data_IF_430162582726
#
_entry.id   IF_430162582726
#
_cell.length_a   1.000
_cell.length_b   1.000
_cell.length_c   1.000
_cell.angle_alpha   90.00
_cell.angle_beta   90.00
_cell.angle_gamma   90.00
#
_symmetry.space_group_name_H-M   'P 1'
#
loop_
_entity.id
_entity.type
_entity.pdbx_description
1 polymer ?
#
# COMPACT_ATOMS: atom_id res chain seq x y z
N UNK A 1 -10.34 20.86 15.38
CA UNK A 1 -9.90 21.57 14.66
C UNK A 1 -8.42 21.25 14.27
N UNK A 2 -7.58 21.09 13.32
CA UNK A 2 -6.69 20.98 12.64
C UNK A 2 -5.31 22.09 13.55
N UNK A 3 -4.20 21.28 13.66
CA UNK A 3 -3.15 22.48 14.23
C UNK A 3 -2.93 23.55 13.53
N UNK A 4 -2.41 25.05 13.66
CA UNK A 4 -1.84 26.00 12.64
C UNK A 4 -0.62 25.31 12.15
N UNK A 5 -0.65 25.52 10.85
CA UNK A 5 1.14 25.31 9.95
C UNK A 5 1.84 26.20 10.32
N UNK A 6 1.75 27.23 10.96
CA UNK A 6 2.63 28.13 11.78
C UNK A 6 2.00 28.82 12.85
N UNK A 7 2.83 28.52 14.00
CA UNK A 7 2.79 28.99 15.27
C UNK A 7 3.60 30.40 15.66
N UNK A 8 3.00 30.92 16.33
CA UNK A 8 3.15 32.25 17.02
C UNK A 8 4.27 32.12 18.02
N UNK A 9 5.07 33.55 18.35
CA UNK A 9 6.33 33.04 19.61
C UNK A 9 5.23 32.16 20.95
N UNK A 10 3.97 32.98 21.24
CA UNK A 10 3.04 32.25 22.46
C UNK A 10 3.01 30.95 22.10
N UNK A 11 2.79 30.36 20.86
CA UNK A 11 2.02 29.03 20.56
C UNK A 11 3.62 28.14 20.76
N UNK A 12 4.25 28.86 19.93
CA UNK A 12 5.49 27.28 19.80
C UNK A 12 6.36 27.31 21.12
N UNK A 13 6.00 28.69 22.40
CA UNK A 13 6.47 28.36 23.54
C UNK A 13 5.89 27.35 24.08
N UNK A 14 4.38 28.05 24.73
CA UNK A 14 3.60 26.38 24.50
C UNK A 14 3.85 25.20 24.24
N UNK A 15 3.68 25.39 22.97
CA UNK A 15 4.50 23.60 22.60
C UNK A 15 5.53 23.20 22.92
N UNK A 16 6.65 23.88 23.13
CA UNK A 16 8.15 23.56 23.32
C UNK A 16 7.81 23.43 25.02
N UNK A 17 6.75 23.78 26.23
CA UNK A 17 6.90 23.67 27.49
C UNK A 17 7.85 24.83 27.72
N UNK A 18 7.98 26.40 26.81
CA UNK A 18 8.96 26.96 27.33
C UNK A 18 8.41 28.32 27.65
N UNK A 19 9.04 29.32 28.19
CA UNK A 19 9.07 30.70 28.68
C UNK A 19 9.04 31.38 26.98
N UNK A 20 8.41 32.45 26.73
CA UNK A 20 8.22 32.87 25.48
C UNK A 20 9.80 33.55 25.79
N UNK A 21 10.46 34.28 26.52
CA UNK A 21 11.51 34.74 26.71
C UNK A 21 12.79 33.81 25.88
N UNK A 22 12.92 32.53 26.76
CA UNK A 22 13.39 31.79 26.16
C UNK A 22 13.54 31.17 24.63
N UNK A 23 12.18 31.39 23.92
CA UNK A 23 11.89 31.45 22.28
C UNK A 23 12.78 32.31 21.58
N UNK A 24 12.71 33.90 22.26
CA UNK A 24 13.35 35.04 21.76
C UNK A 24 14.67 34.90 21.59
N UNK A 25 15.44 34.21 22.91
CA UNK A 25 16.86 34.01 22.96
C UNK A 25 16.86 32.68 21.84
N UNK A 26 16.27 31.94 21.71
CA UNK A 26 17.26 31.15 20.74
C UNK A 26 16.85 31.51 19.28
N UNK A 27 15.95 32.49 18.86
CA UNK A 27 15.86 33.05 17.66
C UNK A 27 16.93 34.21 17.61
N UNK A 28 17.66 34.78 19.17
CA UNK A 28 18.65 35.63 18.60
C UNK A 28 20.05 34.94 17.81
N UNK A 29 19.87 33.30 18.68
CA UNK A 29 20.68 33.00 18.89
C UNK A 29 21.54 31.82 17.66
N UNK A 30 19.81 32.31 16.70
CA UNK A 30 20.02 30.88 15.53
C UNK A 30 19.71 29.57 16.07
N UNK A 31 19.07 29.43 17.16
CA UNK A 31 19.13 27.98 17.68
C UNK A 31 17.61 26.85 17.57
N UNK A 32 16.87 27.87 16.91
CA UNK A 32 15.72 27.67 16.75
C UNK A 32 15.12 27.92 14.68
N UNK A 33 14.43 27.14 14.50
CA UNK A 33 14.06 27.26 13.21
C UNK A 33 12.60 27.92 13.08
N UNK A 34 13.06 29.59 12.51
CA UNK A 34 11.78 30.39 12.22
C UNK A 34 11.73 31.22 11.00
N UNK A 35 10.76 31.49 10.93
CA UNK A 35 10.52 33.10 9.23
C UNK A 35 10.07 34.22 10.28
N UNK A 36 10.85 35.28 9.53
CA UNK A 36 10.66 36.31 9.60
C UNK A 36 9.54 37.47 8.48
N UNK A 37 8.15 37.38 8.90
CA UNK A 37 7.46 37.74 7.44
C UNK A 37 6.68 39.12 8.40
N UNK A 38 7.29 40.01 7.86
CA UNK A 38 6.41 41.34 8.16
C UNK A 38 6.50 41.93 9.02
N UNK A 39 8.01 41.68 9.85
CA UNK A 39 8.31 41.69 11.27
C UNK A 39 7.94 40.91 12.58
N UNK A 40 6.74 39.90 11.77
CA UNK A 40 6.38 39.05 12.45
C UNK A 40 7.29 37.83 13.05
N UNK A 41 7.12 37.03 14.18
CA UNK A 41 8.16 35.63 14.07
C UNK A 41 7.19 34.27 14.08
N UNK A 42 7.19 33.50 12.62
CA UNK A 42 6.14 32.47 12.53
C UNK A 42 7.41 31.39 13.05
N UNK A 43 6.93 30.12 13.33
CA UNK A 43 7.70 29.02 13.72
C UNK A 43 6.82 28.05 12.27
N UNK A 44 7.34 27.56 11.31
CA UNK A 44 6.42 26.21 11.01
C UNK A 44 6.75 25.18 11.75
N UNK A 45 5.66 24.76 12.09
CA UNK A 45 5.27 22.87 13.10
C UNK A 45 5.90 22.54 12.54
N UNK A 46 6.39 21.92 11.11
CA UNK A 46 7.32 20.63 10.71
C UNK A 46 8.54 20.84 10.74
N UNK A 47 9.28 22.30 10.87
CA UNK A 47 10.26 22.70 11.55
C UNK A 47 10.86 22.14 12.25
N UNK A 48 9.51 22.74 13.35
CA UNK A 48 9.85 22.66 14.86
C UNK A 48 9.81 20.97 15.53
N UNK A 49 9.37 20.32 15.06
CA UNK A 49 9.03 19.12 15.21
C UNK A 49 10.57 17.96 14.09
N UNK A 50 10.77 18.72 13.48
CA UNK A 50 11.98 18.20 12.97
C UNK A 50 12.95 18.44 13.67
N UNK A 51 13.26 19.47 14.17
CA UNK A 51 14.34 20.05 15.13
C UNK A 51 14.42 19.76 16.58
N UNK A 52 13.47 19.49 17.04
CA UNK A 52 12.76 18.47 17.81
C UNK A 52 13.45 16.93 17.54
N UNK A 53 13.26 16.19 16.54
CA UNK A 53 13.60 14.84 16.16
C UNK A 53 15.09 15.18 16.23
N UNK A 54 15.71 16.43 15.78
CA UNK A 54 17.22 16.18 15.54
C UNK A 54 17.90 16.43 16.53
N UNK A 55 17.53 17.17 17.92
CA UNK A 55 18.34 16.58 19.30
C UNK A 55 17.57 16.27 20.33
N UNK A 56 17.34 15.06 20.18
CA UNK A 56 16.67 13.62 21.05
C UNK A 56 18.02 13.18 21.16
N UNK A 57 18.51 13.41 22.66
CA UNK A 57 19.69 12.30 22.99
C UNK A 57 18.67 11.15 23.63
N UNK A 58 19.27 10.11 23.47
CA UNK A 58 19.29 8.61 23.82
C UNK A 58 20.82 7.81 24.12
N UNK A 59 20.50 7.63 24.86
CA UNK A 59 21.74 6.82 25.24
C UNK A 59 21.49 5.35 25.11
N UNK A 60 20.53 4.84 24.56
CA UNK A 60 20.12 3.52 24.67
C UNK A 60 20.89 2.75 23.20
N UNK A 61 20.15 1.56 23.13
CA UNK A 61 20.10 0.77 21.83
C UNK A 61 19.64 1.50 20.76
N UNK A 62 20.09 2.32 19.61
CA UNK A 62 19.63 2.96 19.18
C UNK A 62 18.01 1.87 18.51
N UNK A 63 17.36 3.34 18.07
CA UNK A 63 15.93 2.50 17.72
C UNK A 63 16.37 1.50 16.25
N UNK A 64 15.57 0.58 17.02
CA UNK A 64 15.79 -1.00 16.37
C UNK A 64 15.67 -0.76 14.60
N UNK A 65 16.41 -1.23 14.00
CA UNK A 65 16.63 -0.54 12.85
C UNK A 65 15.26 -2.03 12.08
N UNK A 66 14.60 -1.55 11.52
CA UNK A 66 13.89 -2.42 11.12
C UNK A 66 14.46 -3.85 10.09
N UNK A 67 13.99 -4.75 10.22
CA UNK A 67 14.61 -6.17 9.65
C UNK A 67 14.17 -5.78 7.94
N UNK A 68 15.02 -6.04 6.79
CA UNK A 68 14.65 -5.99 5.89
C UNK A 68 13.41 -6.95 4.93
N UNK A 69 12.66 -6.60 5.28
CA UNK A 69 11.33 -7.31 5.17
C UNK A 69 10.37 -6.57 4.32
N UNK A 70 10.09 -6.88 3.25
CA UNK A 70 8.74 -6.51 2.39
C UNK A 70 7.53 -7.05 2.44
N UNK A 71 6.56 -6.34 3.80
CA UNK A 71 5.22 -7.12 4.03
C UNK A 71 4.20 -6.73 3.01
N UNK A 72 2.94 -7.33 3.15
CA UNK A 72 1.80 -6.88 2.99
C UNK A 72 1.63 -7.87 1.70
N UNK A 73 0.82 -7.85 0.71
CA UNK A 73 -0.25 -7.83 -0.65
C UNK A 73 1.39 -8.70 -0.96
N UNK A 74 0.46 -9.71 -1.45
CA UNK A 74 1.08 -10.72 -2.94
C UNK A 74 1.07 -9.90 -3.62
N UNK A 75 1.68 -9.70 -4.62
CA UNK A 75 2.15 -9.61 -6.14
C UNK A 75 3.20 -10.51 -6.93
N UNK A 76 2.38 -11.36 -7.83
CA UNK A 76 3.39 -11.90 -8.75
C UNK A 76 5.02 -10.61 -9.55
N UNK A 77 4.82 -9.82 -9.95
CA UNK A 77 5.57 -8.99 -10.69
C UNK A 77 6.80 -8.12 -9.40
N UNK A 78 5.83 -8.48 -8.17
CA UNK A 78 7.18 -7.86 -7.18
C UNK A 78 7.89 -8.95 -6.63
N UNK A 79 6.87 -9.69 -6.41
CA UNK A 79 7.84 -11.08 -5.70
C UNK A 79 8.87 -11.46 -6.92
N UNK A 80 8.67 -11.72 -8.06
CA UNK A 80 9.81 -11.48 -9.19
C UNK A 80 10.64 -10.90 -8.94
N UNK A 81 10.78 -9.30 -8.72
CA UNK A 81 11.51 -7.90 -8.79
C UNK A 81 12.28 -8.29 -7.44
N UNK A 82 11.85 -8.57 -6.57
CA UNK A 82 12.34 -8.67 -5.10
C UNK A 82 13.87 -9.73 -5.37
N UNK A 83 13.49 -11.11 -6.22
CA UNK A 83 14.67 -11.82 -6.65
C UNK A 83 15.67 -11.60 -7.30
N UNK A 84 15.27 -11.06 -8.48
CA UNK A 84 15.96 -10.40 -9.71
C UNK A 84 16.57 -9.44 -9.36
N UNK A 85 16.50 -8.47 -8.58
CA UNK A 85 17.19 -7.35 -7.95
C UNK A 85 18.25 -8.04 -7.32
N UNK A 86 18.53 -8.65 -7.04
CA UNK A 86 19.05 -9.01 -5.70
C UNK A 86 19.47 -8.16 -4.53
N UNK A 87 18.10 -7.42 -3.87
CA UNK A 87 17.98 -6.26 -3.18
C UNK A 87 18.07 -6.67 -1.91
N UNK A 88 17.90 -7.88 -1.59
CA UNK A 88 18.03 -8.71 0.00
C UNK A 88 16.70 -8.27 0.37
N UNK A 89 15.57 -7.95 -0.20
CA UNK A 89 14.37 -7.69 0.70
C UNK A 89 13.75 -9.41 1.21
N UNK A 90 13.24 -10.05 2.41
CA UNK A 90 12.36 -11.05 2.35
C UNK A 90 10.93 -10.57 2.22
N UNK A 91 10.00 -11.57 1.28
CA UNK A 91 8.96 -11.25 1.22
C UNK A 91 7.93 -12.12 2.51
N UNK A 92 7.25 -11.11 2.74
CA UNK A 92 6.15 -11.74 4.11
C UNK A 92 4.48 -11.77 3.13
N UNK A 93 4.09 -11.90 2.65
CA UNK A 93 2.82 -11.70 1.77
C UNK A 93 1.22 -12.25 2.77
N UNK A 94 0.80 -11.68 4.00
CA UNK A 94 -0.22 -11.83 4.02
C UNK A 94 -1.27 -10.58 4.26
N UNK A 95 -1.04 -9.99 3.22
CA UNK A 95 -2.48 -8.95 2.90
C UNK A 95 -1.90 -6.99 3.33
N UNK A 96 -2.78 -6.33 2.97
CA UNK A 96 -2.23 -5.05 2.67
C UNK A 96 -2.22 -4.60 4.15
N UNK A 97 -3.67 -5.02 4.81
CA UNK A 97 -3.69 -4.52 6.58
C UNK A 97 -2.54 -5.03 7.39
N UNK A 98 -1.80 -6.20 7.09
CA UNK A 98 -0.93 -7.06 7.85
C UNK A 98 0.25 -6.13 7.72
N UNK A 99 0.41 -6.10 6.40
CA UNK A 99 1.45 -5.21 5.97
C UNK A 99 1.79 -4.23 6.44
N UNK A 100 0.92 -3.15 6.54
CA UNK A 100 0.93 -1.62 7.37
C UNK A 100 1.11 -2.05 8.14
N UNK A 101 0.66 -2.64 9.55
CA UNK A 101 0.52 -3.26 10.88
C UNK A 101 2.33 -3.65 11.49
N UNK A 102 3.29 -4.08 10.07
CA UNK A 102 4.28 -4.66 10.43
C UNK A 102 5.34 -3.41 10.42
N UNK A 103 4.56 -2.61 9.28
CA UNK A 103 5.62 -1.17 8.75
C UNK A 103 5.42 -0.59 10.11
N UNK A 104 4.00 0.08 10.82
CA UNK A 104 3.79 0.64 12.07
C UNK A 104 4.85 -0.02 13.03
N UNK A 105 4.96 -1.24 13.47
CA UNK A 105 5.59 -2.08 14.24
C UNK A 105 7.35 -1.75 14.17
N UNK A 106 8.08 -1.49 13.16
CA UNK A 106 9.10 -1.23 12.66
C UNK A 106 9.43 -3.25 12.49
N UNK A 107 8.75 -3.83 11.90
CA UNK A 107 8.56 -5.09 11.73
C UNK A 107 9.11 -5.46 10.40
N UNK A 108 8.82 -4.66 9.47
CA UNK A 108 9.16 -4.40 8.27
C UNK A 108 9.35 -3.32 7.71
N UNK A 109 10.41 -2.75 6.40
CA UNK A 109 10.83 -1.50 5.82
C UNK A 109 9.92 -1.24 5.10
N UNK A 110 9.45 -1.98 4.13
CA UNK A 110 8.43 -1.86 3.10
C UNK A 110 6.87 -2.49 3.21
N UNK A 111 5.98 -2.20 2.71
CA UNK A 111 4.85 -2.95 2.28
C UNK A 111 4.08 -2.61 1.33
N UNK A 112 3.63 -3.92 0.49
CA UNK A 112 2.38 -3.67 -0.40
C UNK A 112 1.27 -3.60 -0.70
N UNK A 113 0.76 -2.56 -1.03
CA UNK A 113 -1.05 -2.46 -0.77
C UNK A 113 -1.56 -2.42 -1.82
N UNK A 114 -2.76 -2.45 -1.83
CA UNK A 114 -3.88 -2.14 -2.82
C UNK A 114 -5.21 -1.86 -2.21
N UNK A 115 -5.06 -0.69 -1.15
CA UNK A 115 -6.58 -0.28 -0.97
C UNK A 115 -7.25 0.46 -1.52
N UNK A 116 -8.58 0.18 -2.24
CA UNK A 116 -9.59 0.94 -2.10
C UNK A 116 -10.46 1.81 -1.11
N UNK A 117 -10.68 2.91 -1.18
CA UNK A 117 -11.84 3.55 -1.14
C UNK A 117 -13.08 3.01 -1.29
N UNK A 118 -14.29 2.74 -0.32
CA UNK A 118 -15.02 2.00 -0.96
C UNK A 118 -16.31 2.85 -0.98
N UNK A 119 -15.92 4.42 -1.14
CA UNK A 119 -17.36 5.50 -0.99
C UNK A 119 -17.17 6.19 -2.37
N UNK A 120 -16.03 6.06 -3.23
CA UNK A 120 -15.68 6.27 -4.58
C UNK A 120 -15.09 5.29 -5.42
N UNK A 121 -14.03 4.73 -5.35
CA UNK A 121 -14.01 3.22 -5.71
C UNK A 121 -12.52 3.79 -6.12
N UNK A 122 -12.35 4.90 -5.89
CA UNK A 122 -10.60 5.38 -5.85
C UNK A 122 -9.18 4.53 -5.01
N UNK A 123 -8.23 3.99 -5.43
CA UNK A 123 -6.79 4.20 -4.28
C UNK A 123 -6.26 5.49 -4.15
N UNK A 124 -7.11 5.89 -3.07
CA UNK A 124 -6.22 6.85 -2.11
C UNK A 124 -5.28 6.54 -1.51
N UNK A 125 -4.02 7.15 -1.61
CA UNK A 125 -2.97 6.97 -0.41
C UNK A 125 -3.22 7.33 0.58
N UNK A 126 -4.17 8.50 0.87
CA UNK A 126 -4.85 8.78 2.26
C UNK A 126 -4.98 7.16 2.98
N UNK A 127 -5.70 6.25 2.37
CA UNK A 127 -5.81 5.08 3.06
C UNK A 127 -5.22 4.46 4.32
N UNK A 128 -3.66 4.81 3.50
CA UNK A 128 -2.48 4.32 4.06
C UNK A 128 -1.66 5.30 5.07
N UNK A 129 -1.95 6.37 5.25
CA UNK A 129 -1.79 7.18 5.77
C UNK A 129 -2.64 7.21 6.97
N UNK A 130 -3.98 6.95 7.11
CA UNK A 130 -4.72 7.17 8.67
C UNK A 130 -4.80 5.74 8.86
N UNK A 131 -4.54 4.63 8.45
CA UNK A 131 -4.30 3.20 8.67
C UNK A 131 -2.37 3.56 9.58
N UNK A 132 -1.91 4.50 8.94
CA UNK A 132 -0.53 4.50 10.02
C UNK A 132 -0.27 6.23 10.66
N UNK A 133 -1.39 6.77 11.63
CA UNK A 133 -0.48 7.90 12.07
C UNK A 133 0.65 7.84 12.97
N UNK A 134 1.11 6.87 13.91
CA UNK A 134 2.38 6.57 14.17
C UNK A 134 3.33 6.43 12.91
N UNK A 135 3.72 6.46 12.07
CA UNK A 135 4.43 6.33 10.68
C UNK A 135 4.70 7.91 10.59
N UNK A 136 5.75 9.28 11.26
CA UNK A 136 5.24 10.83 11.09
C UNK A 136 5.86 10.68 9.50
N UNK A 137 6.79 10.00 8.94
CA UNK A 137 7.36 10.15 7.76
C UNK A 137 7.06 9.02 6.51
N UNK A 138 5.43 8.89 6.79
CA UNK A 138 5.08 7.99 5.48
C UNK A 138 5.56 8.72 4.06
N UNK A 139 6.07 7.36 2.85
CA UNK A 139 5.85 7.88 1.81
C UNK A 139 5.45 6.88 1.07
N UNK A 140 3.90 6.83 -0.08
CA UNK A 140 3.59 6.06 -0.89
C UNK A 140 3.88 5.89 -2.06
N UNK A 141 4.79 5.33 -2.58
CA UNK A 141 5.18 5.15 -4.05
C UNK A 141 4.49 4.19 -4.83
N UNK A 142 4.28 4.38 -6.17
CA UNK A 142 3.22 3.85 -6.68
C UNK A 142 4.10 2.34 -7.58
N UNK A 143 3.29 1.38 -7.83
CA UNK A 143 4.18 0.16 -8.27
C UNK A 143 3.58 -0.26 -9.57
N UNK A 144 2.36 -0.58 -9.58
CA UNK A 144 1.73 -0.72 -10.75
C UNK A 144 0.56 -0.48 -10.83
N UNK A 145 -0.14 -0.34 -12.12
CA UNK A 145 -1.21 -0.71 -11.92
C UNK A 145 -2.01 -2.11 -11.96
N UNK A 146 -2.81 -2.18 -12.29
CA UNK A 146 -3.19 -4.53 -12.78
C UNK A 146 -4.39 -4.28 -12.63
N UNK A 147 -4.83 -5.29 -13.96
CA UNK A 147 -5.99 -5.83 -14.38
C UNK A 147 -6.55 -6.74 -13.18
N UNK A 148 -7.52 -6.37 -13.03
CA UNK A 148 -8.66 -6.99 -11.72
C UNK A 148 -9.72 -7.52 -12.25
N UNK A 149 -10.07 -8.98 -12.82
CA UNK A 149 -11.26 -9.53 -12.94
C UNK A 149 -11.93 -10.73 -12.19
N UNK A 150 -12.56 -11.35 -13.14
CA UNK A 150 -13.40 -12.83 -12.38
C UNK A 150 -12.22 -13.85 -13.33
N UNK A 151 -11.66 -14.39 -12.72
CA UNK A 151 -11.04 -15.94 -13.43
C UNK A 151 -11.75 -16.89 -13.46
N UNK A 152 -12.39 -17.05 -14.66
CA UNK A 152 -13.15 -18.57 -15.27
C UNK A 152 -12.25 -19.43 -15.40
N UNK A 153 -13.34 -20.73 -14.96
CA UNK A 153 -12.74 -22.59 -16.12
C UNK A 153 -12.11 -21.86 -17.59
N UNK A 154 -11.03 -22.31 -18.25
CA UNK A 154 -10.82 -22.50 -19.39
C UNK A 154 -12.61 -22.92 -20.47
N UNK A 155 -12.45 -22.07 -21.34
CA UNK A 155 -13.17 -21.93 -22.26
C UNK A 155 -14.66 -21.74 -21.20
N UNK A 156 -14.83 -20.78 -20.57
CA UNK A 156 -15.58 -20.67 -19.57
C UNK A 156 -17.30 -21.43 -19.76
N UNK A 157 -16.66 -22.49 -19.17
CA UNK A 157 -17.87 -23.73 -19.70
C UNK A 157 -19.15 -23.39 -18.33
N UNK A 158 -19.03 -22.42 -17.76
CA UNK A 158 -20.51 -21.77 -17.01
C UNK A 158 -21.14 -20.31 -17.58
N UNK A 159 -20.92 -20.09 -18.63
CA UNK A 159 -21.32 -19.11 -19.54
C UNK A 159 -21.16 -17.43 -18.67
N UNK A 160 -20.15 -17.64 -17.78
CA UNK A 160 -20.77 -16.28 -16.79
C UNK A 160 -19.69 -15.36 -17.15
N UNK A 161 -21.02 -13.85 -17.30
CA UNK A 161 -20.56 -12.90 -18.20
C UNK A 161 -20.23 -11.94 -17.17
N UNK A 162 -20.45 -11.91 -15.90
CA UNK A 162 -20.29 -10.79 -14.75
C UNK A 162 -20.37 -11.84 -13.57
N UNK A 163 -19.58 -11.13 -12.64
CA UNK A 163 -19.81 -11.37 -11.04
C UNK A 163 -21.34 -11.30 -10.61
N UNK A 164 -22.44 -10.32 -11.11
CA UNK A 164 -23.87 -10.76 -10.89
C UNK A 164 -24.21 -12.24 -11.16
N UNK A 165 -23.86 -12.15 -12.36
CA UNK A 165 -24.29 -13.80 -12.91
C UNK A 165 -24.20 -14.54 -12.19
N UNK A 166 -22.85 -14.25 -11.70
CA UNK A 166 -22.19 -16.52 -11.01
C UNK A 166 -22.86 -16.30 -9.74
N UNK A 167 -23.34 -14.56 -8.94
CA UNK A 167 -23.97 -14.71 -7.89
C UNK A 167 -25.27 -15.32 -8.35
N UNK A 168 -26.20 -14.53 -9.25
CA UNK A 168 -27.07 -15.23 -9.51
C UNK A 168 -27.74 -16.79 -10.07
N UNK A 169 -27.08 -17.10 -10.81
CA UNK A 169 -26.63 -18.87 -10.77
C UNK A 169 -26.13 -19.50 -9.54
N UNK A 170 -26.04 -18.85 -8.10
CA UNK A 170 -25.79 -20.04 -7.62
C UNK A 170 -23.73 -20.67 -7.71
N UNK A 171 -23.34 -20.15 -8.36
CA UNK A 171 -21.55 -20.51 -8.58
C UNK A 171 -21.37 -19.99 -7.18
N UNK A 172 -19.53 -21.08 -7.11
CA UNK A 172 -19.03 -20.85 -6.04
C UNK A 172 -17.96 -19.93 -6.45
N UNK A 173 -17.69 -18.98 -5.63
CA UNK A 173 -16.75 -17.72 -6.18
C UNK A 173 -15.56 -17.99 -4.81
N UNK A 174 -14.68 -18.16 -5.12
CA UNK A 174 -13.40 -18.13 -4.43
C UNK A 174 -12.98 -16.99 -3.77
N UNK A 175 -12.51 -16.78 -2.61
CA UNK A 175 -12.43 -15.57 -1.83
C UNK A 175 -11.53 -15.54 -1.47
N UNK A 176 -10.82 -14.62 -1.01
CA UNK A 176 -9.60 -14.42 -0.27
C UNK A 176 -9.67 -14.25 1.57
N UNK A 177 -8.72 -14.22 2.07
CA UNK A 177 -9.01 -13.99 3.38
C UNK A 177 -9.93 -12.92 3.68
N UNK A 178 -10.57 -12.71 4.62
CA UNK A 178 -11.25 -11.28 5.02
C UNK A 178 -10.29 -10.18 5.62
N UNK A 179 -10.66 -8.82 5.07
CA UNK A 179 -9.93 -7.73 5.02
C UNK A 179 -8.35 -7.97 4.16
N UNK A 180 -8.45 -8.82 3.55
CA UNK A 180 -7.65 -8.57 2.05
C UNK A 180 -8.04 -7.49 1.79
N UNK A 181 -6.96 -7.28 0.34
CA UNK A 181 -7.14 -6.07 -0.50
C UNK A 181 -8.24 -6.55 -1.73
N UNK A 182 -7.73 -7.58 -2.27
CA UNK A 182 -8.70 -8.54 -2.72
C UNK A 182 -10.49 -8.69 -2.64
N UNK A 183 -10.61 -8.95 -1.31
CA UNK A 183 -11.66 -9.31 -0.53
C UNK A 183 -12.33 -7.81 -0.08
N UNK A 184 -11.54 -6.61 -0.02
CA UNK A 184 -12.46 -5.10 -0.23
C UNK A 184 -12.82 -5.62 -1.02
N UNK A 185 -12.22 -5.34 -2.44
CA UNK A 185 -12.41 -5.05 -3.53
C UNK A 185 -13.51 -5.99 -4.14
N UNK A 186 -13.68 -7.22 -3.92
CA UNK A 186 -15.17 -7.90 -4.13
C UNK A 186 -16.16 -7.46 -3.39
N UNK A 187 -16.15 -7.28 -2.18
CA UNK A 187 -17.41 -6.37 -1.69
C UNK A 187 -17.83 -4.43 -2.23
N UNK A 188 -16.74 -4.25 -2.56
CA UNK A 188 -17.20 -3.20 -3.53
C UNK A 188 -17.77 -3.05 -4.97
N UNK A 189 -17.39 -4.15 -5.33
CA UNK A 189 -18.21 -4.59 -6.63
C UNK A 189 -19.43 -5.21 -6.29
N UNK A 190 -19.61 -6.29 -5.47
CA UNK A 190 -20.58 -6.76 -5.38
C UNK A 190 -22.02 -5.51 -4.98
N UNK A 191 -21.18 -4.17 -4.26
CA UNK A 191 -22.23 -3.52 -4.02
C UNK A 191 -22.50 -2.33 -5.09
N UNK A 192 -21.34 -2.54 -5.45
CA UNK A 192 -21.59 -1.18 -7.09
C UNK A 192 -22.71 -2.00 -7.87
N UNK A 193 -22.41 -3.50 -8.03
CA UNK A 193 -23.61 -4.13 -8.81
C UNK A 193 -24.65 -3.88 -8.48
N UNK A 194 -24.83 -4.05 -7.15
CA UNK A 194 -26.60 -4.21 -6.38
C UNK A 194 -26.39 -5.76 -5.98
N UNK A 195 -25.52 -6.54 -5.47
CA UNK A 195 -25.50 -7.42 -5.14
C UNK A 195 -25.35 -8.06 -3.34
N UNK A 196 -26.05 -8.60 -3.25
CA UNK A 196 -26.17 -8.94 -1.91
C UNK A 196 -24.82 -9.84 -1.62
N UNK A 197 -23.79 -9.50 -0.63
CA UNK A 197 -22.55 -9.66 -0.52
C UNK A 197 -22.93 -11.48 0.56
N UNK A 198 -23.81 -11.40 1.15
CA UNK A 198 -23.80 -12.88 1.99
C UNK A 198 -25.26 -13.77 0.96
N UNK A 199 -25.60 -13.49 -0.33
CA UNK A 199 -25.75 -14.10 -1.53
C UNK A 199 -24.54 -14.91 -1.79
N UNK A 200 -23.14 -14.93 -1.46
CA UNK A 200 -22.10 -15.54 -2.18
C UNK A 200 -22.24 -16.48 -2.36
N UNK A 201 -22.44 -17.70 -2.54
CA UNK A 201 -21.82 -18.92 -1.95
C UNK A 201 -20.24 -18.74 -2.11
N UNK A 202 -20.15 -19.20 -0.76
CA UNK A 202 -18.34 -19.40 -0.29
C UNK A 202 -17.73 -20.84 -0.88
N UNK A 203 -16.67 -20.20 -1.78
CA UNK A 203 -15.71 -21.69 -1.48
C UNK A 203 -15.47 -22.36 -0.50
N UNK A 204 -14.93 -23.69 -0.43
CA UNK A 204 -14.54 -24.09 0.86
C UNK A 204 -13.86 -23.34 2.34
N UNK A 205 -12.86 -22.59 1.66
CA UNK A 205 -11.99 -21.89 2.37
C UNK A 205 -11.28 -20.98 1.90
N UNK A 206 -10.94 -19.96 2.46
CA UNK A 206 -10.41 -18.88 1.74
C UNK A 206 -9.13 -19.10 1.42
N UNK A 207 -8.30 -18.45 0.14
CA UNK A 207 -7.46 -17.91 -0.60
C UNK A 207 -6.43 -17.51 0.33
N UNK A 208 -5.19 -17.63 0.61
CA UNK A 208 -4.42 -16.92 1.07
C UNK A 208 -3.61 -16.32 0.39
N UNK A 209 -3.53 -16.49 -1.04
CA UNK A 209 -2.53 -16.06 -1.93
C UNK A 209 -3.64 -15.97 -3.51
N UNK A 210 -3.47 -15.09 -4.32
CA UNK A 210 -3.75 -14.95 -5.45
C UNK A 210 -3.46 -16.62 -6.05
N UNK A 211 -2.76 -16.96 -6.03
CA UNK A 211 -2.23 -18.34 -6.37
C UNK A 211 -3.14 -19.28 -6.02
N UNK A 212 -3.34 -19.35 -4.69
CA UNK A 212 -4.13 -20.28 -4.17
C UNK A 212 -5.96 -20.08 -4.76
N UNK A 213 -6.24 -19.12 -4.88
CA UNK A 213 -7.58 -18.29 -5.24
C UNK A 213 -7.45 -19.39 -7.17
N UNK A 214 -6.36 -18.95 -7.35
CA UNK A 214 -7.00 -19.54 -8.90
C UNK A 214 -6.68 -21.09 -9.09
N UNK A 215 -5.68 -22.37 -8.29
CA UNK A 215 -5.63 -23.26 -7.96
C UNK A 215 -7.25 -23.97 -7.48
N UNK A 216 -8.15 -23.20 -6.45
CA UNK A 216 -9.38 -23.82 -6.42
C UNK A 216 -9.90 -23.79 -7.55
N UNK A 217 -9.96 -23.14 -8.30
CA UNK A 217 -10.79 -23.52 -9.46
C UNK A 217 -10.36 -24.15 -10.84
N UNK A 218 -8.96 -24.07 -10.76
CA UNK A 218 -8.31 -25.48 -11.90
C UNK A 218 -8.76 -26.38 -10.85
N UNK A 219 -8.57 -26.84 -9.23
CA UNK A 219 -8.99 -28.07 -8.61
C UNK A 219 -10.78 -28.25 -8.83
N UNK A 220 -11.90 -27.60 -8.93
CA UNK A 220 -12.90 -27.30 -9.49
C UNK A 220 -13.75 -27.41 -8.02
N UNK A 221 -12.92 -26.76 -7.30
CA UNK A 221 -13.64 -26.32 -5.96
C UNK A 221 -14.23 -24.86 -5.81
N UNK A 222 -14.07 -24.18 -6.77
CA UNK A 222 -14.95 -22.76 -6.97
C UNK A 222 -14.90 -23.17 -8.55
N UNK A 223 -16.02 -22.09 -8.86
CA UNK A 223 -16.35 -22.06 -10.37
C UNK A 223 -15.88 -20.41 -11.16
N UNK A 224 -15.81 -19.69 -9.82
CA UNK A 224 -14.99 -18.45 -10.43
C UNK A 224 -14.07 -18.10 -9.06
N UNK A 225 -13.50 -16.94 -9.37
CA UNK A 225 -12.94 -15.52 -8.06
C UNK A 225 -12.46 -14.88 -8.85
N UNK A 226 -12.40 -13.50 -7.65
CA UNK A 226 -11.66 -12.17 -8.07
C UNK A 226 -10.31 -12.48 -8.03
N UNK A 227 -9.52 -12.24 -9.08
CA UNK A 227 -8.18 -12.10 -9.03
C UNK A 227 -7.68 -11.31 -10.41
N UNK A 228 -6.14 -10.98 -10.13
CA UNK A 228 -5.48 -10.47 -11.26
C UNK A 228 -5.12 -11.64 -12.31
N UNK A 229 -5.29 -10.90 -13.81
CA UNK A 229 -5.13 -11.19 -14.90
C UNK A 229 -3.51 -11.86 -15.50
N UNK A 230 -3.05 -11.56 -14.72
CA UNK A 230 -1.55 -12.14 -14.85
C UNK A 230 -1.58 -13.55 -14.44
N UNK A 231 -2.48 -13.72 -13.04
CA UNK A 231 -2.28 -15.31 -12.26
C UNK A 231 -3.42 -16.31 -13.05
N UNK A 232 -4.51 -15.48 -13.81
CA UNK A 232 -5.58 -15.81 -14.71
C UNK A 232 -5.01 -16.87 -16.07
N UNK A 233 -3.51 -16.15 -16.65
CA UNK A 233 -2.99 -16.21 -17.51
C UNK A 233 -1.59 -17.63 -16.84
N UNK A 234 -1.13 -17.22 -15.79
CA UNK A 234 -0.63 -18.56 -15.94
C UNK A 234 -1.24 -19.73 -15.51
N UNK A 235 -2.25 -19.69 -14.76
CA UNK A 235 -3.23 -20.83 -14.74
C UNK A 235 -4.26 -21.45 -15.96
N UNK A 236 -3.97 -20.75 -16.57
CA UNK A 236 -4.73 -21.04 -18.11
C UNK A 236 -6.27 -20.47 -17.88
N UNK A 237 -6.65 -20.28 -17.13
CA UNK A 237 -8.05 -19.49 -17.07
C UNK A 237 -8.51 -18.36 -17.74
N UNK A 238 -9.28 -18.94 -18.15
CA UNK A 238 -9.88 -17.31 -18.78
C UNK A 238 -10.60 -16.09 -17.42
N UNK A 239 -10.61 -15.05 -18.25
CA UNK A 239 -10.49 -13.91 -17.57
C UNK A 239 -11.64 -12.66 -17.73
N UNK A 240 -12.46 -12.17 -17.00
CA UNK A 240 -13.29 -11.11 -17.68
C UNK A 240 -12.97 -10.04 -16.88
N UNK A 241 -12.71 -8.98 -17.45
CA UNK A 241 -11.74 -7.92 -16.55
C UNK A 241 -12.88 -7.01 -16.31
N UNK A 242 -13.07 -6.21 -14.58
CA UNK A 242 -13.95 -6.20 -13.72
C UNK A 242 -13.40 -4.50 -13.24
N UNK A 243 -12.43 -4.50 -13.08
CA UNK A 243 -11.72 -3.24 -12.32
C UNK A 243 -10.09 -3.72 -12.96
N UNK A 244 -9.58 -2.21 -12.39
CA UNK A 244 -8.27 -1.49 -12.52
C UNK A 244 -7.59 -0.97 -11.48
N UNK A 245 -6.78 -1.44 -10.97
CA UNK A 245 -6.72 -1.47 -9.43
C UNK A 245 -5.09 -1.06 -9.30
N UNK A 246 -4.94 -0.79 -8.51
CA UNK A 246 -3.24 0.20 -8.43
C UNK A 246 -2.52 -0.48 -7.02
N UNK A 247 -1.40 -0.92 -7.29
CA UNK A 247 -1.08 -1.25 -6.04
C UNK A 247 0.46 -0.89 -5.97
N UNK A 248 1.03 -0.05 -4.58
CA UNK A 248 1.58 1.05 -4.06
C UNK A 248 2.50 0.60 -2.88
N UNK A 249 3.78 0.75 -3.27
CA UNK A 249 4.46 0.61 -1.94
C UNK A 249 4.67 1.44 -0.77
N UNK A 250 4.13 1.07 0.68
CA UNK A 250 4.62 2.20 1.80
C UNK A 250 5.33 1.87 2.08
N UNK A 251 6.52 2.44 2.83
CA UNK A 251 7.63 2.70 3.57
C UNK A 251 7.97 4.19 4.63
N UNK A 252 9.27 4.37 4.90
CA UNK A 252 8.89 5.25 5.65
C UNK A 252 10.50 6.01 4.67
N UNK A 253 10.40 7.32 4.85
CA UNK A 253 10.85 8.02 4.15
C UNK A 253 12.74 7.76 4.17
N UNK A 254 13.04 7.66 5.33
CA UNK A 254 14.25 7.43 5.37
C UNK A 254 14.49 6.20 5.16
N UNK A 255 13.28 4.92 4.81
CA UNK A 255 13.72 3.67 4.33
C UNK A 255 13.75 3.62 2.56
N UNK A 256 13.13 4.47 2.02
CA UNK A 256 13.44 4.95 0.77
C UNK A 256 15.04 5.08 -0.09
N UNK A 257 15.46 5.80 1.27
CA UNK A 257 17.21 5.91 0.63
C UNK A 257 18.08 4.65 0.97
N UNK A 258 17.72 4.12 1.61
CA UNK A 258 18.50 2.28 1.47
C UNK A 258 18.64 1.90 0.61
N UNK A 259 19.43 1.26 0.70
CA UNK A 259 20.18 0.21 -0.45
C UNK A 259 19.26 -0.76 -1.13
N UNK A 260 17.90 -1.62 0.22
CA UNK A 260 17.43 -2.58 -0.74
C UNK A 260 16.10 -1.58 -1.35
N UNK A 261 15.70 -0.52 -0.80
CA UNK A 261 14.34 0.15 -1.15
C UNK A 261 15.13 1.13 -2.98
N UNK A 262 16.05 1.07 -2.91
CA UNK A 262 16.70 1.84 -4.22
C UNK A 262 17.69 0.73 -5.18
N UNK A 263 18.15 -0.60 -4.54
CA UNK A 263 18.25 -1.65 -5.44
C UNK A 263 16.72 -2.10 -6.32
N UNK A 264 15.75 -2.47 -5.43
CA UNK A 264 14.37 -2.63 -6.27
C UNK A 264 13.48 -1.63 -7.02
N UNK A 265 14.00 -0.15 -6.57
CA UNK A 265 13.65 0.03 -7.68
C UNK A 265 14.56 1.02 -8.62
N UNK A 266 15.67 0.63 -8.58
CA UNK A 266 16.40 0.73 -10.32
C UNK A 266 16.37 -0.88 -10.64
N UNK A 267 15.72 -1.82 -10.29
CA UNK A 267 16.14 -3.21 -11.50
C UNK A 267 14.51 -2.74 -12.10
N UNK A 268 13.24 -2.47 -11.00
CA UNK A 268 12.18 -1.61 -11.55
C UNK A 268 11.99 -1.02 -12.68
N UNK A 269 13.06 0.21 -13.14
CA UNK A 269 13.12 0.91 -14.17
C UNK A 269 14.19 0.61 -15.54
N UNK A 270 14.25 -0.92 -15.39
CA UNK A 270 14.74 -1.78 -16.71
C UNK A 270 14.06 -1.95 -17.83
N UNK A 271 14.79 -2.57 -18.52
CA UNK A 271 13.79 -3.04 -19.94
C UNK A 271 13.27 -4.14 -19.54
N UNK A 272 13.67 -4.88 -18.55
CA UNK A 272 14.20 -6.79 -18.20
C UNK A 272 12.54 -6.37 -17.33
N UNK A 273 12.61 -5.96 -16.62
CA UNK A 273 11.52 -5.79 -15.81
C UNK A 273 10.10 -5.04 -16.29
N UNK A 274 10.27 -4.50 -17.64
CA UNK A 274 9.13 -3.74 -18.01
C UNK A 274 9.08 -5.32 -18.95
N UNK A 275 9.93 -5.91 -20.16
CA UNK A 275 9.78 -7.02 -20.49
C UNK A 275 8.78 -8.39 -19.85
N UNK A 276 9.08 -8.43 -18.72
CA UNK A 276 8.55 -9.49 -17.86
C UNK A 276 7.14 -8.90 -17.41
N UNK A 277 6.94 -7.46 -17.31
CA UNK A 277 5.70 -7.26 -16.70
C UNK A 277 4.71 -7.20 -18.15
N UNK A 278 4.83 -7.06 -19.05
CA UNK A 278 4.50 -6.78 -20.30
C UNK A 278 3.91 -8.59 -20.54
N UNK A 279 4.95 -9.64 -20.19
CA UNK A 279 4.83 -11.48 -20.55
C UNK A 279 3.85 -12.01 -19.29
N UNK A 280 3.93 -10.91 -18.31
CA UNK A 280 2.89 -11.48 -17.31
C UNK A 280 1.53 -11.33 -17.98
N UNK A 281 1.20 -10.02 -18.31
CA UNK A 281 0.32 -9.35 -19.04
C UNK A 281 -1.10 -8.94 -17.46
N UNK A 282 -1.89 -7.84 -18.17
CA UNK A 282 -2.30 -6.70 -17.39
C UNK A 282 -1.87 -6.30 -16.51
N UNK A 283 -0.71 -5.82 -17.00
CA UNK A 283 0.29 -4.59 -15.97
C UNK A 283 0.00 -3.58 -16.86
N UNK A 284 0.30 -2.24 -15.72
CA UNK A 284 1.16 -1.26 -16.75
C UNK A 284 2.09 -0.56 -15.69
N UNK A 285 2.99 -0.59 -16.02
CA UNK A 285 4.13 -0.02 -14.93
C UNK A 285 4.44 1.48 -15.22
N UNK A 286 3.71 2.14 -16.85
CA UNK A 286 4.46 3.52 -16.80
C UNK A 286 4.41 4.26 -15.73
N UNK A 287 3.61 4.59 -14.17
CA UNK A 287 4.15 5.19 -13.40
C UNK A 287 4.64 4.88 -12.15
N UNK A 288 5.34 3.63 -12.79
CA UNK A 288 6.03 3.08 -10.97
C UNK A 288 7.10 4.10 -10.94
N UNK A 289 7.21 4.34 -9.51
CA UNK A 289 8.29 5.42 -9.07
C UNK A 289 7.90 6.30 -8.47
N UNK A 290 6.76 6.78 -8.79
CA UNK A 290 5.70 7.91 -8.73
C UNK A 290 5.62 8.13 -6.97
N UNK A 291 6.13 9.23 -6.64
CA UNK A 291 5.37 9.40 -5.61
C UNK A 291 3.78 9.95 -5.35
N UNK A 292 2.89 9.23 -4.77
CA UNK A 292 1.56 9.36 -4.39
C UNK A 292 1.23 10.13 -3.30
N UNK A 293 1.95 9.78 -2.47
CA UNK A 293 2.21 10.25 -1.05
C UNK A 293 3.36 10.68 -0.22
N UNK A 294 3.33 11.65 0.88
CA UNK A 294 4.43 11.96 1.10
C UNK A 294 4.19 12.95 2.57
N UNK A 295 4.29 12.39 3.98
CA UNK A 295 4.37 12.77 5.25
C UNK A 295 5.32 13.67 5.74
#
# INVERSE_FOLDING_TARGET
MAAPDYLTTAEVADYLRLKERKVYELVRERAIPCARVTGKLLFPRRAIDAWIAGAVEFDGPGLPVPPPVLAGSHDPLLDWAVRASGCGLALLAEGSRDGLGRLAAGQAVMSGLHLIDRSDGTYAPRIAAEALPAVPDLLVVQWAWRDQGLMVARGNPLGVESLADAVAAGHRVARRQPGSGSDVLLAYLLERDGVDGRAVPPAESPALTETDLAAQIVDGKADCGLGISAVARRFGLDFLPLHRERFDLALRRRDYFETAAQALLAFARTEEFTAHAQDLGGYDVTCLGRVVYNR
#
